data_IF_878999888177
#
_entry.id   IF_878999888177
#
_cell.length_a   1.000
_cell.length_b   1.000
_cell.length_c   1.000
_cell.angle_alpha   90.00
_cell.angle_beta   90.00
_cell.angle_gamma   90.00
#
_symmetry.space_group_name_H-M   'P 1'
#
loop_
_entity.id
_entity.type
_entity.pdbx_description
1 polymer ?
#
# COMPACT_ATOMS: atom_id res chain seq x y z
N UNK A 1 -60.84 12.95 -28.04
CA UNK A 1 -59.76 12.15 -27.79
C UNK A 1 -58.94 13.10 -26.82
N UNK A 2 -58.83 12.78 -25.63
CA UNK A 2 -58.14 13.69 -24.47
C UNK A 2 -56.54 13.31 -25.16
N UNK A 3 -56.03 14.25 -25.58
CA UNK A 3 -54.75 14.51 -26.17
C UNK A 3 -53.54 14.22 -24.94
N UNK A 4 -52.92 13.36 -24.49
CA UNK A 4 -51.99 13.30 -23.39
C UNK A 4 -50.90 13.98 -23.83
N UNK A 5 -50.90 14.72 -22.54
CA UNK A 5 -49.58 15.43 -22.74
C UNK A 5 -48.34 15.14 -22.39
N UNK A 6 -47.24 15.19 -22.83
CA UNK A 6 -46.09 14.40 -22.65
C UNK A 6 -45.65 15.15 -21.49
N UNK A 7 -45.57 14.58 -20.62
CA UNK A 7 -44.87 15.02 -18.97
C UNK A 7 -43.03 15.02 -18.89
N UNK A 8 -42.71 15.40 -20.32
CA UNK A 8 -41.17 15.07 -20.82
C UNK A 8 -39.83 15.51 -20.00
N UNK A 9 -40.76 17.12 -19.45
CA UNK A 9 -39.61 17.61 -18.21
C UNK A 9 -39.61 17.23 -17.36
N UNK A 10 -41.01 16.81 -16.63
CA UNK A 10 -40.53 16.68 -15.24
C UNK A 10 -39.76 14.94 -15.44
N UNK A 11 -39.57 13.82 -16.42
CA UNK A 11 -38.91 12.82 -16.44
C UNK A 11 -37.39 13.12 -16.80
N UNK A 12 -37.29 14.66 -17.81
CA UNK A 12 -35.65 14.72 -17.90
C UNK A 12 -35.41 15.33 -16.48
N UNK A 13 -35.94 15.65 -15.52
CA UNK A 13 -35.73 16.20 -14.34
C UNK A 13 -35.41 14.82 -13.40
N UNK A 14 -35.77 14.04 -13.30
CA UNK A 14 -35.82 13.18 -12.58
C UNK A 14 -34.58 12.63 -12.74
N UNK A 15 -34.53 12.13 -14.26
CA UNK A 15 -33.07 11.64 -14.68
C UNK A 15 -32.15 12.06 -14.24
N UNK A 16 -31.39 13.42 -14.63
CA UNK A 16 -30.98 14.25 -13.98
C UNK A 16 -30.63 14.26 -12.46
N UNK A 17 -31.41 14.43 -11.78
CA UNK A 17 -31.49 14.06 -10.35
C UNK A 17 -31.00 12.46 -9.98
N UNK A 18 -31.54 11.58 -10.72
CA UNK A 18 -30.66 10.10 -10.27
C UNK A 18 -29.63 10.15 -10.46
N UNK A 19 -29.06 10.89 -11.92
CA UNK A 19 -27.47 10.91 -12.04
C UNK A 19 -26.95 11.30 -11.06
N UNK A 20 -27.25 12.57 -10.57
CA UNK A 20 -26.24 13.35 -9.49
C UNK A 20 -26.05 12.32 -8.21
N UNK A 21 -27.43 11.77 -8.19
CA UNK A 21 -27.62 10.91 -6.20
C UNK A 21 -26.29 9.87 -6.81
N UNK A 22 -26.30 9.31 -8.05
CA UNK A 22 -25.40 8.52 -8.75
C UNK A 22 -23.92 8.61 -8.10
N UNK A 23 -23.55 9.81 -8.83
CA UNK A 23 -22.37 10.49 -8.79
C UNK A 23 -21.76 10.59 -7.23
N UNK A 24 -22.75 11.22 -6.24
CA UNK A 24 -22.47 11.73 -5.28
C UNK A 24 -22.09 10.14 -4.40
N UNK A 25 -23.10 8.60 -4.47
CA UNK A 25 -22.76 7.79 -4.32
C UNK A 25 -21.27 7.15 -4.32
N UNK A 26 -21.13 7.32 -5.88
CA UNK A 26 -19.53 6.80 -6.23
C UNK A 26 -18.23 7.63 -5.93
N UNK A 27 -18.60 8.79 -5.39
CA UNK A 27 -17.96 9.54 -4.49
C UNK A 27 -17.72 9.40 -3.08
N UNK A 28 -18.74 9.00 -2.33
CA UNK A 28 -18.68 8.93 -1.05
C UNK A 28 -18.27 7.35 -1.30
N UNK A 29 -18.32 6.33 -1.70
CA UNK A 29 -18.12 5.00 -2.18
C UNK A 29 -16.20 4.97 -1.95
N UNK A 30 -15.46 5.55 -3.35
CA UNK A 30 -14.03 5.62 -3.76
C UNK A 30 -13.60 6.43 -2.04
N UNK A 31 -13.85 7.64 -1.87
CA UNK A 31 -13.66 7.94 -0.56
C UNK A 31 -13.32 7.00 0.67
N UNK A 32 -14.24 6.31 1.11
CA UNK A 32 -14.53 5.00 1.59
C UNK A 32 -13.62 4.16 1.68
N UNK A 33 -13.45 3.19 0.46
CA UNK A 33 -12.71 2.69 -0.43
C UNK A 33 -10.99 3.35 0.44
N UNK A 34 -10.78 4.47 -0.26
CA UNK A 34 -9.51 5.14 0.45
C UNK A 34 -8.98 5.13 2.01
N UNK A 35 -9.64 5.66 2.50
CA UNK A 35 -9.86 5.45 4.04
C UNK A 35 -9.42 4.09 4.72
N UNK A 36 -10.66 2.73 4.13
CA UNK A 36 -10.15 1.37 4.45
C UNK A 36 -9.09 0.77 4.01
N UNK A 37 -7.96 2.03 2.85
CA UNK A 37 -6.87 1.33 2.20
C UNK A 37 -7.37 -0.07 1.26
N UNK A 38 -8.52 -0.44 0.85
CA UNK A 38 -9.29 -1.06 0.04
C UNK A 38 -8.71 -1.00 -1.65
N UNK A 39 -8.39 -2.04 -2.26
CA UNK A 39 -8.25 -1.57 -3.69
C UNK A 39 -9.18 -0.76 -4.26
N UNK A 40 -8.53 0.07 -4.82
CA UNK A 40 -9.62 1.23 -5.36
C UNK A 40 -9.36 0.70 -7.42
N UNK A 41 -10.09 -0.02 -7.79
CA UNK A 41 -10.36 0.25 -9.37
C UNK A 41 -12.03 -0.49 -10.03
N UNK A 42 -12.07 -0.16 -10.93
CA UNK A 42 -13.09 -0.31 -12.19
C UNK A 42 -14.50 -0.92 -11.18
N UNK A 43 -13.16 -2.37 -11.08
CA UNK A 43 -14.71 -3.15 -10.52
C UNK A 43 -14.60 -3.25 -8.79
N UNK A 44 -14.06 -2.87 -8.07
CA UNK A 44 -14.37 -2.51 -6.72
C UNK A 44 -15.30 -1.36 -6.60
N UNK A 45 -15.22 -0.08 -7.17
CA UNK A 45 -16.17 0.56 -7.38
C UNK A 45 -17.38 0.21 -7.92
N UNK A 46 -17.19 -0.31 -9.24
CA UNK A 46 -18.57 -0.59 -9.95
C UNK A 46 -19.77 -1.58 -8.47
N UNK A 47 -18.84 -2.85 -8.02
CA UNK A 47 -19.32 -3.54 -6.83
C UNK A 47 -19.85 -3.29 -5.98
N UNK A 48 -19.25 -2.03 -5.51
CA UNK A 48 -19.48 -0.97 -4.30
C UNK A 48 -20.48 -0.06 -4.02
N UNK A 49 -20.16 0.60 -5.53
CA UNK A 49 -21.38 2.20 -5.67
C UNK A 49 -22.71 1.33 -6.40
N UNK A 50 -22.65 0.04 -6.90
CA UNK A 50 -23.51 -0.60 -7.31
C UNK A 50 -23.96 -0.32 -8.66
N UNK A 51 -23.09 0.14 -9.26
CA UNK A 51 -22.71 0.96 -10.93
C UNK A 51 -22.30 0.08 -11.98
N UNK A 52 -22.84 0.20 -13.07
CA UNK A 52 -22.19 -0.26 -14.18
C UNK A 52 -20.60 -0.04 -14.72
N UNK A 53 -19.59 -0.84 -15.01
CA UNK A 53 -18.48 -0.10 -15.81
C UNK A 53 -18.64 1.03 -16.85
N UNK A 54 -19.59 0.79 -17.42
CA UNK A 54 -19.89 1.74 -18.31
C UNK A 54 -19.73 2.69 -18.58
N UNK A 55 -20.90 3.14 -17.14
CA UNK A 55 -21.34 4.24 -16.28
C UNK A 55 -20.07 5.14 -16.02
N UNK A 56 -19.28 4.27 -14.80
CA UNK A 56 -17.95 4.78 -15.01
C UNK A 56 -17.37 5.20 -16.29
N UNK A 57 -16.54 4.47 -17.06
CA UNK A 57 -15.95 5.00 -18.49
C UNK A 57 -16.84 6.36 -19.08
N UNK A 58 -17.97 6.50 -18.90
CA UNK A 58 -18.84 7.39 -19.63
C UNK A 58 -18.62 8.91 -18.62
N UNK A 59 -18.28 8.67 -17.43
CA UNK A 59 -18.14 9.58 -16.65
C UNK A 59 -16.41 9.98 -16.35
N UNK A 60 -15.96 11.07 -17.15
CA UNK A 60 -14.86 11.23 -17.51
C UNK A 60 -13.95 11.37 -16.06
N UNK A 61 -14.75 12.57 -15.37
CA UNK A 61 -13.87 12.76 -14.14
C UNK A 61 -13.87 11.14 -13.17
N UNK A 62 -14.88 10.63 -13.13
CA UNK A 62 -14.68 9.63 -11.91
C UNK A 62 -13.49 8.74 -12.93
N UNK A 63 -13.53 8.70 -13.83
CA UNK A 63 -12.40 8.06 -14.51
C UNK A 63 -11.51 8.25 -14.39
N UNK A 64 -10.69 9.24 -14.30
CA UNK A 64 -9.60 10.23 -13.90
C UNK A 64 -9.54 10.52 -12.68
N UNK A 65 -10.05 10.32 -11.96
CA UNK A 65 -10.17 10.15 -10.15
C UNK A 65 -9.46 8.54 -9.55
N UNK A 66 -10.42 7.38 -10.24
CA UNK A 66 -10.15 5.85 -10.12
C UNK A 66 -8.73 6.20 -10.54
N UNK A 67 -8.55 6.26 -12.08
CA UNK A 67 -7.28 5.70 -12.44
C UNK A 67 -6.14 6.89 -11.70
N UNK A 68 -5.97 7.46 -11.10
CA UNK A 68 -4.81 8.52 -10.49
C UNK A 68 -5.13 7.81 -9.21
N UNK A 69 -6.14 7.29 -7.88
CA UNK A 69 -5.69 6.63 -7.06
C UNK A 69 -5.33 5.45 -6.96
N UNK A 70 -5.46 4.89 -8.09
CA UNK A 70 -5.43 3.55 -8.84
C UNK A 70 -3.43 3.43 -9.04
N UNK A 71 -3.12 4.63 -9.45
CA UNK A 71 -1.51 4.93 -9.70
C UNK A 71 -0.93 4.88 -8.42
N UNK A 72 -1.63 5.81 -7.44
CA UNK A 72 -0.94 6.27 -6.61
C UNK A 72 -0.96 5.20 -5.73
N UNK A 73 -2.14 3.98 -5.58
CA UNK A 73 -1.56 2.70 -4.37
C UNK A 73 -0.34 2.12 -5.22
N UNK A 74 -1.04 1.76 -6.47
CA UNK A 74 0.51 0.75 -6.86
C UNK A 74 1.97 1.75 -6.57
N UNK A 75 2.18 3.10 -6.31
CA UNK A 75 3.38 3.76 -6.39
C UNK A 75 3.83 2.96 -4.97
N UNK A 76 2.33 3.72 -3.90
CA UNK A 76 3.03 3.24 -2.36
C UNK A 76 3.04 1.84 -1.94
N UNK A 77 2.67 0.60 -2.84
CA UNK A 77 3.08 -0.59 -2.86
C UNK A 77 4.26 -0.91 -3.75
N UNK A 78 5.11 0.11 -4.62
CA UNK A 78 6.25 -0.28 -4.93
C UNK A 78 7.20 0.47 -3.88
N UNK A 79 6.93 1.23 -3.08
CA UNK A 79 7.75 2.23 -2.46
C UNK A 79 7.70 1.47 -1.08
N UNK A 80 7.02 0.43 -0.78
CA UNK A 80 6.88 -0.17 0.40
C UNK A 80 7.49 -1.51 -0.09
N UNK A 81 7.24 -2.38 -0.95
CA UNK A 81 8.63 -3.52 -1.48
C UNK A 81 9.84 -2.83 -1.68
N UNK A 82 10.33 -3.35 -0.83
CA UNK A 82 11.98 -2.82 -1.30
C UNK A 82 12.80 -3.44 -2.54
N UNK A 83 12.73 -2.94 -3.56
CA UNK A 83 13.77 -3.05 -4.66
C UNK A 83 15.37 -2.94 -3.97
N UNK A 84 15.71 -4.06 -3.30
CA UNK A 84 16.74 -4.18 -2.76
C UNK A 84 16.98 -5.96 -2.96
N UNK A 85 18.68 -5.84 -3.82
CA UNK A 85 18.21 -7.02 -4.21
C UNK A 85 18.82 -8.26 -3.19
N UNK A 86 18.13 -9.08 -2.84
CA UNK A 86 18.22 -10.27 -1.99
C UNK A 86 19.78 -10.46 -1.60
N UNK A 87 20.17 -10.83 -3.05
CA UNK A 87 21.59 -10.98 -2.55
C UNK A 87 22.38 -10.07 -2.38
N UNK A 88 22.47 -8.68 -1.71
CA UNK A 88 23.03 -7.68 -1.58
C UNK A 88 22.65 -8.05 0.33
N UNK A 89 22.05 -8.39 0.12
CA UNK A 89 21.52 -8.13 1.90
C UNK A 89 21.89 -10.12 2.31
N UNK A 90 22.09 -10.85 1.73
CA UNK A 90 22.79 -12.17 1.63
C UNK A 90 24.12 -11.59 1.82
N UNK A 91 24.55 -11.50 0.78
CA UNK A 91 26.08 -11.05 1.16
C UNK A 91 26.56 -10.20 2.51
N UNK A 92 25.57 -9.07 2.50
CA UNK A 92 25.98 -8.35 4.12
C UNK A 92 25.82 -9.19 5.17
N UNK A 93 24.78 -9.53 5.62
CA UNK A 93 24.55 -10.53 6.40
C UNK A 93 26.18 -11.44 6.83
N UNK A 94 26.30 -12.41 5.42
CA UNK A 94 27.51 -13.32 5.92
C UNK A 94 28.99 -12.52 6.19
N UNK A 95 29.15 -11.18 5.66
CA UNK A 95 30.02 -10.49 6.06
C UNK A 95 29.91 -10.16 7.41
N UNK A 96 28.32 -9.36 8.02
CA UNK A 96 28.25 -9.23 9.41
C UNK A 96 28.83 -10.88 10.20
N UNK A 97 27.80 -11.68 9.82
CA UNK A 97 28.47 -13.05 10.68
C UNK A 97 29.67 -12.93 10.64
N UNK A 98 30.29 -13.63 10.01
CA UNK A 98 31.52 -13.22 9.95
C UNK A 98 32.56 -13.02 11.21
N UNK A 99 32.12 -11.39 10.82
CA UNK A 99 33.09 -10.03 11.78
C UNK A 99 32.34 -10.23 13.27
N UNK A 100 31.09 -10.62 12.95
CA UNK A 100 30.99 -10.81 14.90
C UNK A 100 32.10 -12.32 15.70
N UNK A 101 31.88 -13.04 14.91
CA UNK A 101 32.87 -14.87 15.24
C UNK A 101 34.27 -13.86 15.25
N UNK A 102 34.92 -13.38 14.47
CA UNK A 102 36.21 -13.34 14.29
C UNK A 102 36.53 -12.30 15.60
N UNK A 103 35.56 -11.28 16.47
CA UNK A 103 35.33 -10.53 17.13
C UNK A 103 35.21 -10.81 18.74
N UNK A 104 34.35 -12.24 18.76
CA UNK A 104 33.94 -13.32 19.47
C UNK A 104 35.07 -14.25 20.01
N UNK A 105 35.90 -14.46 18.34
CA UNK A 105 37.12 -15.64 19.05
C UNK A 105 38.54 -14.51 19.46
N UNK A 106 38.80 -13.36 19.28
CA UNK A 106 39.50 -12.24 19.46
C UNK A 106 39.30 -12.21 20.97
N UNK A 107 38.02 -11.57 21.83
CA UNK A 107 37.31 -11.38 22.97
C UNK A 107 37.69 -12.60 23.74
N UNK A 108 37.61 -14.08 23.76
CA UNK A 108 37.68 -15.26 24.22
C UNK A 108 39.46 -15.38 24.61
N UNK A 109 40.27 -14.98 23.70
CA UNK A 109 41.73 -14.98 23.45
C UNK A 109 42.49 -14.09 24.44
N UNK A 110 41.85 -13.21 24.84
CA UNK A 110 42.26 -11.65 25.12
C UNK A 110 41.96 -11.90 26.91
N UNK A 111 40.93 -12.31 26.81
CA UNK A 111 40.71 -13.45 28.07
C UNK A 111 41.21 -13.94 28.78
N UNK A 112 41.72 -14.95 28.24
CA UNK A 112 42.48 -16.08 28.40
C UNK A 112 43.84 -15.63 28.68
N UNK A 113 44.09 -14.47 27.97
CA UNK A 113 46.08 -13.89 28.18
C UNK A 113 45.93 -13.37 29.52
N UNK A 114 44.38 -12.70 29.97
CA UNK A 114 44.06 -11.74 31.12
C UNK A 114 44.42 -12.68 32.09
N UNK A 115 43.56 -13.91 32.02
CA UNK A 115 43.82 -14.89 33.04
C UNK A 115 44.86 -15.66 33.18
N UNK A 116 45.54 -16.06 32.58
CA UNK A 116 47.09 -16.58 32.80
C UNK A 116 48.07 -15.78 33.36
N UNK A 117 48.06 -14.21 33.02
CA UNK A 117 49.13 -12.96 33.55
C UNK A 117 48.84 -12.67 34.81
N UNK A 118 47.39 -13.21 35.44
CA UNK A 118 46.63 -12.10 36.66
C UNK A 118 47.33 -14.09 37.35
N UNK A 119 47.07 -15.26 36.75
CA UNK A 119 47.12 -16.31 37.62
C UNK A 119 48.81 -16.40 37.94
N UNK A 120 49.93 -16.10 36.42
CA UNK A 120 51.54 -16.16 37.15
C UNK A 120 51.31 -14.30 38.09
N UNK A 121 50.73 -13.61 38.24
CA UNK A 121 51.00 -13.23 38.89
C UNK A 121 50.61 -13.00 40.62
N UNK A 122 49.61 -13.86 40.89
CA UNK A 122 49.36 -14.97 42.37
C UNK A 122 50.03 -15.64 42.82
N UNK A 123 50.93 -16.41 41.83
CA UNK A 123 51.72 -17.88 41.94
C UNK A 123 53.36 -16.78 41.85
N UNK A 124 53.28 -15.38 42.39
CA UNK A 124 54.61 -14.70 42.31
C UNK A 124 54.66 -13.92 44.10
N UNK A 125 53.39 -13.74 44.91
CA UNK A 125 53.15 -13.19 45.67
C UNK A 125 53.93 -14.77 46.68
#
# INVERSE_FOLDING_TARGET
MVKQVRNTEEIVRLAKQKSRRTRENVDKVISKLSLEGKTINFNTVAKEANVSKSWLYKEHDIRQRIESLRKQQKTENVISKPKKSSRSEEVLIKTLKTRVKELEEENIRLRNQIQKLYGDLYIRE
#
